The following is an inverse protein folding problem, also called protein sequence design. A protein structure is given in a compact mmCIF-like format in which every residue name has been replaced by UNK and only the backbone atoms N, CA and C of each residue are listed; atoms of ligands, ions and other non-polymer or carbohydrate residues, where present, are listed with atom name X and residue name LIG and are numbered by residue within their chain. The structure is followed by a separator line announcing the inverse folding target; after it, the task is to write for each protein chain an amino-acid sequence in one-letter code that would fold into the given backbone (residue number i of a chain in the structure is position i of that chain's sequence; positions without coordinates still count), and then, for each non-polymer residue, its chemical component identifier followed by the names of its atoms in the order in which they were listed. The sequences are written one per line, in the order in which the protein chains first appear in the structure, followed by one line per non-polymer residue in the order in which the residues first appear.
data_IF_799853766569
#
_entry.id   IF_799853766569
#
_cell.length_a   1.000
_cell.length_b   1.000
_cell.length_c   1.000
_cell.angle_alpha   90.00
_cell.angle_beta   90.00
_cell.angle_gamma   90.00
#
_symmetry.space_group_name_H-M   'P 1'
#
loop_
_entity.id
_entity.type
_entity.pdbx_description
1 polymer ?
#
# COMPACT_ATOMS: atom_id res chain seq x y z
N UNK A 1 25.39 -41.41 12.67
CA UNK A 1 24.54 -41.36 12.72
C UNK A 1 23.98 -40.07 13.31
N UNK A 2 23.10 -39.32 12.92
CA UNK A 2 22.88 -37.93 13.44
C UNK A 2 21.84 -38.20 14.83
N UNK A 3 22.40 -36.87 15.76
CA UNK A 3 21.86 -37.04 17.08
C UNK A 3 20.36 -36.38 16.84
N UNK A 4 19.20 -37.19 17.64
CA UNK A 4 18.13 -36.16 17.85
C UNK A 4 18.25 -35.65 19.25
N UNK A 5 18.27 -34.44 19.56
CA UNK A 5 17.64 -33.48 20.68
C UNK A 5 16.82 -32.98 21.14
N UNK A 6 16.25 -33.66 22.15
CA UNK A 6 15.20 -32.87 23.31
C UNK A 6 14.50 -34.15 23.87
N UNK A 7 13.68 -33.61 25.09
CA UNK A 7 12.86 -34.67 25.25
C UNK A 7 11.50 -35.03 24.67
N UNK A 8 11.37 -36.53 24.20
CA UNK A 8 10.10 -36.75 22.98
C UNK A 8 10.17 -36.40 21.79
N UNK A 9 11.71 -35.75 21.17
CA UNK A 9 11.60 -35.76 19.90
C UNK A 9 11.38 -34.58 19.35
N UNK A 10 10.92 -33.49 20.38
CA UNK A 10 10.46 -31.89 19.82
C UNK A 10 11.23 -31.02 19.88
N UNK A 11 12.66 -31.27 19.97
CA UNK A 11 13.43 -30.08 19.55
C UNK A 11 14.69 -30.94 18.68
N UNK A 12 14.81 -30.50 17.22
CA UNK A 12 16.09 -31.07 16.34
C UNK A 12 16.93 -29.75 16.77
N UNK A 13 18.22 -30.51 16.59
CA UNK A 13 19.24 -30.04 17.21
C UNK A 13 19.59 -28.97 15.73
N UNK A 14 19.94 -27.67 16.12
CA UNK A 14 19.70 -26.44 15.07
C UNK A 14 21.12 -27.06 13.69
N UNK A 15 22.14 -28.04 14.72
CA UNK A 15 22.98 -28.36 13.48
C UNK A 15 22.58 -29.06 12.51
N UNK A 16 21.50 -29.91 12.85
CA UNK A 16 20.54 -30.74 11.83
C UNK A 16 19.67 -30.09 10.82
N UNK A 17 18.94 -29.22 11.53
CA UNK A 17 18.16 -27.96 10.53
C UNK A 17 18.86 -27.63 9.88
N UNK A 18 19.96 -26.80 9.67
CA UNK A 18 20.89 -25.97 8.99
C UNK A 18 21.34 -26.64 7.75
N UNK A 19 22.42 -27.75 8.26
CA UNK A 19 23.28 -29.14 7.08
C UNK A 19 21.87 -30.06 6.26
N UNK A 20 21.11 -30.45 7.22
CA UNK A 20 20.69 -31.42 6.65
C UNK A 20 19.22 -31.63 6.03
N UNK A 21 18.46 -30.53 6.52
CA UNK A 21 17.25 -30.78 6.30
C UNK A 21 16.69 -29.95 5.06
N UNK A 22 17.48 -29.91 4.01
CA UNK A 22 17.81 -29.09 2.87
C UNK A 22 17.70 -27.79 2.56
N UNK A 23 17.55 -26.62 2.11
CA UNK A 23 17.02 -25.24 1.18
C UNK A 23 15.48 -24.65 0.87
N UNK A 24 15.84 -23.56 1.41
CA UNK A 24 15.52 -22.43 0.52
C UNK A 24 15.78 -21.24 -0.24
N UNK A 25 15.61 -21.46 -1.33
CA UNK A 25 16.45 -20.00 -2.71
C UNK A 25 14.99 -19.04 -2.60
N UNK A 26 15.52 -18.08 -2.47
CA UNK A 26 14.08 -17.18 -2.82
C UNK A 26 15.16 -15.76 -3.76
N UNK A 27 14.35 -15.56 -4.89
CA UNK A 27 14.72 -14.58 -5.24
C UNK A 27 14.12 -13.46 -5.43
N UNK A 28 14.46 -11.88 -5.11
CA UNK A 28 13.15 -10.92 -5.42
C UNK A 28 13.51 -10.28 -6.20
N UNK A 29 12.96 -9.89 -7.77
CA UNK A 29 13.49 -8.84 -8.79
C UNK A 29 12.65 -7.53 -8.67
N UNK A 30 12.75 -6.53 -8.65
CA UNK A 30 12.10 -5.31 -8.84
C UNK A 30 12.84 -4.34 -9.71
N UNK A 31 11.51 -3.81 -9.78
CA UNK A 31 11.81 -3.17 -12.09
C UNK A 31 10.80 -2.00 -11.37
N UNK A 32 11.63 -1.06 -11.69
CA UNK A 32 11.06 0.41 -11.37
C UNK A 32 11.21 1.23 -12.74
N UNK A 33 10.48 1.81 -13.60
CA UNK A 33 10.00 2.29 -14.71
C UNK A 33 9.73 3.84 -14.73
N UNK A 34 10.66 5.12 -14.42
CA UNK A 34 9.84 6.38 -14.67
C UNK A 34 9.85 7.50 -15.62
N UNK A 35 8.78 7.47 -16.63
CA UNK A 35 9.25 8.52 -17.81
C UNK A 35 8.26 9.96 -16.75
N UNK A 36 9.31 10.70 -17.26
CA UNK A 36 8.77 12.32 -17.10
C UNK A 36 8.94 13.16 -18.02
N UNK A 37 7.76 13.77 -18.49
CA UNK A 37 8.24 15.06 -19.53
C UNK A 37 7.75 16.06 -18.66
N UNK A 38 8.64 17.07 -19.04
CA UNK A 38 8.25 18.60 -18.38
C UNK A 38 8.26 19.47 -19.56
N UNK A 39 7.58 20.70 -19.77
CA UNK A 39 7.33 21.27 -20.92
C UNK A 39 6.79 22.90 -20.45
N UNK A 40 7.90 23.58 -20.67
CA UNK A 40 7.69 24.89 -20.30
C UNK A 40 6.91 25.99 -21.12
N UNK A 41 5.47 26.42 -20.83
CA UNK A 41 5.12 27.38 -21.56
C UNK A 41 5.41 28.74 -22.21
N UNK A 42 6.11 28.66 -21.29
CA UNK A 42 6.25 30.12 -20.70
C UNK A 42 6.66 31.60 -22.09
N UNK A 43 6.75 30.75 -23.03
CA UNK A 43 6.60 31.43 -24.33
C UNK A 43 5.20 32.14 -25.11
N UNK A 44 4.35 31.40 -24.32
CA UNK A 44 3.52 31.52 -24.72
C UNK A 44 2.42 32.53 -23.41
N UNK A 45 2.50 31.87 -22.60
CA UNK A 45 1.86 31.86 -21.19
C UNK A 45 3.09 32.18 -20.34
N UNK A 46 3.40 33.65 -19.98
CA UNK A 46 4.68 33.35 -18.61
C UNK A 46 4.67 33.01 -17.45
N UNK A 47 4.95 32.04 -16.84
CA UNK A 47 5.16 31.39 -15.71
C UNK A 47 4.13 29.93 -16.07
N UNK A 48 3.75 29.61 -16.89
CA UNK A 48 2.88 27.97 -17.50
C UNK A 48 3.54 27.13 -17.41
N UNK A 49 3.28 25.79 -16.97
CA UNK A 49 4.44 25.21 -16.65
C UNK A 49 3.66 23.84 -16.68
N UNK A 50 3.68 22.80 -17.35
CA UNK A 50 2.96 21.27 -17.50
C UNK A 50 4.07 20.16 -17.09
N UNK A 51 3.65 18.59 -16.42
CA UNK A 51 4.78 18.17 -15.99
C UNK A 51 3.89 16.81 -15.76
N UNK A 52 4.17 15.99 -16.98
CA UNK A 52 3.65 14.41 -16.87
C UNK A 52 4.52 13.30 -16.32
N UNK A 53 3.93 12.51 -16.12
CA UNK A 53 4.60 11.38 -15.15
C UNK A 53 3.92 10.62 -15.41
N UNK A 54 4.70 9.14 -16.26
CA UNK A 54 4.10 7.86 -15.64
C UNK A 54 5.12 7.21 -15.34
N UNK A 55 4.88 6.01 -13.75
CA UNK A 55 5.45 5.09 -13.31
C UNK A 55 4.99 3.83 -13.40
N UNK A 56 5.79 3.03 -13.85
CA UNK A 56 6.21 1.38 -13.77
C UNK A 56 6.46 0.90 -12.40
N UNK A 57 6.03 0.01 -11.86
CA UNK A 57 7.07 -0.66 -10.53
C UNK A 57 6.20 -1.89 -10.22
N UNK A 58 7.27 -3.11 -10.70
CA UNK A 58 7.08 -4.39 -10.46
C UNK A 58 7.81 -5.06 -9.44
N UNK A 59 7.59 -5.93 -8.51
CA UNK A 59 8.18 -6.74 -7.71
C UNK A 59 7.70 -7.89 -7.06
N UNK A 60 8.53 -8.98 -8.23
CA UNK A 60 8.21 -10.40 -8.44
C UNK A 60 9.43 -10.56 -7.24
N UNK A 61 8.42 -11.83 -6.37
CA UNK A 61 9.23 -12.77 -5.38
C UNK A 61 9.48 -14.39 -6.20
N UNK A 62 10.01 -15.00 -6.05
CA UNK A 62 10.11 -15.96 -6.64
C UNK A 62 11.09 -16.82 -5.74
N UNK A 63 10.12 -18.14 -5.21
CA UNK A 63 11.15 -19.12 -3.89
C UNK A 63 10.81 -20.40 -4.31
N UNK A 64 11.68 -20.98 -4.16
CA UNK A 64 12.29 -22.58 -4.28
C UNK A 64 12.45 -22.98 -2.51
N UNK A 65 11.45 -24.00 -2.36
CA UNK A 65 11.77 -25.12 -1.01
C UNK A 65 12.29 -26.29 -1.66
N UNK A 66 13.37 -27.11 -1.03
CA UNK A 66 13.49 -28.20 -1.31
C UNK A 66 13.97 -29.04 0.15
N UNK A 67 12.72 -29.41 1.17
CA UNK A 67 12.46 -29.62 2.66
C UNK A 67 13.27 -31.60 2.47
N UNK A 68 13.56 -31.74 3.64
CA UNK A 68 14.25 -33.23 3.65
C UNK A 68 14.06 -33.30 4.99
N UNK A 69 14.37 -34.62 5.75
CA UNK A 69 14.49 -35.02 6.72
C UNK A 69 15.19 -36.25 7.20
N UNK A 70 16.53 -36.20 7.66
CA UNK A 70 17.38 -37.33 7.71
C UNK A 70 16.87 -37.96 8.88
N UNK A 71 16.79 -39.64 8.91
CA UNK A 71 17.21 -40.27 9.83
C UNK A 71 17.72 -40.02 10.99
N UNK A 72 17.32 -39.38 12.11
CA UNK A 72 17.32 -39.45 13.67
C UNK A 72 17.43 -40.36 14.74
N UNK A 73 18.50 -40.64 15.35
CA UNK A 73 18.68 -41.46 16.51
C UNK A 73 18.91 -40.46 18.13
N UNK A 74 18.34 -41.39 18.82
CA UNK A 74 18.32 -41.18 20.21
C UNK A 74 18.95 -42.09 21.29
N UNK A 75 20.42 -41.83 21.81
CA UNK A 75 21.08 -43.08 22.51
C UNK A 75 20.26 -42.87 24.06
N UNK A 76 20.30 -44.05 24.41
CA UNK A 76 19.58 -44.61 25.75
C UNK A 76 20.88 -45.30 26.90
N UNK A 77 21.83 -45.91 25.89
CA UNK A 77 22.79 -46.34 26.95
C UNK A 77 23.82 -46.78 25.93
N UNK A 78 25.25 -47.17 26.41
CA UNK A 78 25.95 -47.95 25.74
C UNK A 78 26.24 -49.50 25.62
N UNK A 79 27.17 -50.53 24.99
CA UNK A 79 27.14 -52.15 24.83
C UNK A 79 28.25 -51.64 25.80
N UNK A 80 28.55 -53.11 25.90
CA UNK A 80 29.78 -53.23 26.90
C UNK A 80 31.12 -53.49 25.78
N UNK A 81 31.05 -53.05 24.36
CA UNK A 81 32.28 -52.90 23.68
C UNK A 81 32.48 -51.36 23.62
N UNK A 82 31.43 -50.20 24.98
CA UNK A 82 31.49 -49.17 24.62
C UNK A 82 30.64 -48.29 23.63
N UNK A 83 30.03 -49.34 22.35
CA UNK A 83 28.94 -48.71 21.04
C UNK A 83 27.55 -48.30 21.89
N UNK A 84 27.09 -47.75 21.08
CA UNK A 84 25.95 -46.63 21.45
C UNK A 84 25.16 -47.25 21.25
N UNK A 85 23.82 -47.79 21.99
CA UNK A 85 22.65 -48.17 21.99
C UNK A 85 21.74 -47.29 21.19
N UNK A 86 21.39 -46.63 20.21
CA UNK A 86 20.59 -46.18 19.76
C UNK A 86 19.19 -46.57 19.16
N UNK A 87 18.43 -45.78 19.01
CA UNK A 87 16.85 -45.78 18.83
C UNK A 87 16.63 -45.03 17.67
N UNK A 88 16.06 -45.43 16.55
CA UNK A 88 15.48 -44.26 15.83
C UNK A 88 14.45 -43.37 16.05
N UNK A 89 14.59 -42.27 15.91
CA UNK A 89 13.08 -41.52 16.71
C UNK A 89 12.47 -40.86 15.47
N UNK A 90 12.89 -40.41 14.59
CA UNK A 90 12.67 -39.47 13.09
C UNK A 90 13.52 -40.71 12.01
N UNK A 91 12.33 -41.02 11.31
CA UNK A 91 12.42 -41.89 9.77
C UNK A 91 13.24 -40.39 8.66
N UNK A 92 13.61 -40.99 8.10
CA UNK A 92 13.98 -40.28 6.97
C UNK A 92 13.02 -39.59 5.88
N UNK A 93 12.71 -38.54 5.20
CA UNK A 93 11.85 -38.56 4.15
C UNK A 93 12.26 -38.15 2.67
N UNK A 94 11.39 -37.94 1.90
CA UNK A 94 12.17 -38.31 0.64
C UNK A 94 12.10 -36.86 0.61
N UNK A 95 12.97 -35.90 -0.56
CA UNK A 95 13.11 -34.82 -0.95
C UNK A 95 11.58 -34.52 -1.71
N UNK A 96 11.00 -33.41 -0.30
CA UNK A 96 9.92 -32.53 -1.01
C UNK A 96 10.21 -31.52 -1.72
N UNK A 97 9.71 -31.09 -2.92
CA UNK A 97 9.64 -29.72 -3.66
C UNK A 97 8.56 -29.05 -3.32
N UNK A 98 8.58 -27.50 -3.32
CA UNK A 98 7.73 -27.01 -3.12
C UNK A 98 8.08 -25.44 -3.87
N UNK A 99 7.37 -24.62 -4.28
CA UNK A 99 7.90 -23.33 -5.26
C UNK A 99 6.49 -21.99 -4.93
N UNK A 100 6.68 -21.10 -4.45
CA UNK A 100 6.20 -19.84 -4.54
C UNK A 100 6.43 -18.87 -5.66
N UNK A 101 5.43 -18.27 -5.79
CA UNK A 101 5.58 -16.89 -6.69
C UNK A 101 4.92 -15.85 -6.21
N UNK A 102 5.33 -14.50 -6.11
CA UNK A 102 3.93 -13.37 -5.72
C UNK A 102 4.70 -12.25 -7.02
N UNK A 103 3.74 -11.74 -7.29
CA UNK A 103 4.54 -10.55 -8.50
C UNK A 103 3.08 -9.46 -7.53
N UNK A 104 3.65 -7.68 -7.61
CA UNK A 104 2.76 -6.92 -7.30
C UNK A 104 3.56 -5.99 -8.34
N UNK A 105 2.04 -5.59 -8.83
CA UNK A 105 2.61 -4.21 -10.22
C UNK A 105 1.46 -3.03 -9.77
N UNK A 106 2.12 -1.83 -9.97
CA UNK A 106 1.89 -1.09 -9.51
C UNK A 106 1.44 0.27 -10.95
N UNK A 107 0.46 0.44 -11.30
CA UNK A 107 0.59 2.08 -12.67
C UNK A 107 0.48 3.18 -11.60
N UNK A 108 1.06 4.15 -12.12
CA UNK A 108 0.93 5.35 -11.66
C UNK A 108 1.11 6.50 -13.18
N UNK A 109 0.00 7.43 -12.82
CA UNK A 109 0.23 8.39 -13.70
C UNK A 109 -0.12 9.25 -12.98
N UNK A 110 0.58 10.59 -13.39
CA UNK A 110 0.57 11.70 -12.69
C UNK A 110 0.43 13.06 -14.30
N UNK A 111 -0.27 13.63 -13.88
CA UNK A 111 -0.31 15.28 -14.93
C UNK A 111 -0.85 16.27 -13.83
N UNK A 112 0.29 17.36 -14.38
CA UNK A 112 0.55 18.58 -13.72
C UNK A 112 0.26 20.28 -14.46
N UNK A 113 -0.59 20.91 -14.10
CA UNK A 113 -0.62 22.53 -14.62
C UNK A 113 -0.24 23.46 -13.84
N UNK A 114 0.98 23.84 -13.71
CA UNK A 114 1.05 24.78 -12.68
C UNK A 114 1.70 26.03 -13.52
N UNK A 115 1.02 27.27 -12.57
CA UNK A 115 1.01 28.73 -12.96
C UNK A 115 1.73 29.63 -12.08
N UNK A 116 2.76 30.25 -12.42
CA UNK A 116 3.20 31.39 -11.47
C UNK A 116 3.78 32.28 -11.98
N UNK A 117 2.91 33.73 -11.06
CA UNK A 117 3.53 34.98 -11.78
C UNK A 117 3.58 36.06 -10.74
N UNK A 118 4.69 36.64 -11.13
CA UNK A 118 4.75 37.63 -10.18
C UNK A 118 4.26 39.62 -10.95
N UNK A 119 2.92 39.86 -10.54
CA UNK A 119 2.74 40.97 -11.07
C UNK A 119 2.96 42.59 -10.21
N UNK A 120 3.31 43.27 -11.54
CA UNK A 120 3.73 44.49 -10.61
C UNK A 120 4.56 44.45 -9.49
N UNK A 121 5.29 43.53 -9.16
CA UNK A 121 6.44 43.31 -7.95
C UNK A 121 5.55 42.92 -6.45
N UNK A 122 4.35 43.04 -6.72
CA UNK A 122 3.74 42.94 -5.47
C UNK A 122 2.74 41.92 -5.14
N UNK A 123 1.59 41.80 -6.51
CA UNK A 123 0.70 40.30 -6.46
C UNK A 123 1.28 39.03 -7.20
N UNK A 124 1.36 38.12 -5.79
CA UNK A 124 1.85 36.91 -6.90
C UNK A 124 0.44 35.94 -6.73
N UNK A 125 0.63 35.41 -8.07
CA UNK A 125 -0.43 34.26 -8.27
C UNK A 125 -0.07 33.14 -8.76
N UNK A 126 -0.30 32.36 -7.91
CA UNK A 126 -0.26 30.46 -8.30
C UNK A 126 -1.30 30.25 -8.25
N UNK A 127 -1.06 29.11 -9.06
CA UNK A 127 -2.19 27.89 -9.87
C UNK A 127 -1.70 26.70 -9.95
N UNK A 128 -2.50 25.91 -9.97
CA UNK A 128 -2.03 24.08 -9.66
C UNK A 128 -3.29 23.66 -10.16
N UNK A 129 -3.22 22.97 -10.97
CA UNK A 129 -3.94 21.61 -11.41
C UNK A 129 -3.60 20.42 -11.78
N UNK A 130 -3.83 19.56 -10.26
CA UNK A 130 -3.02 18.16 -10.26
C UNK A 130 -3.95 17.00 -10.57
N UNK A 131 -3.87 16.07 -11.36
CA UNK A 131 -4.63 14.89 -11.80
C UNK A 131 -3.50 13.79 -11.77
N UNK A 132 -4.04 12.74 -10.87
CA UNK A 132 -3.28 11.47 -10.72
C UNK A 132 -4.02 10.60 -10.62
N UNK A 133 -3.79 9.15 -11.47
CA UNK A 133 -4.28 7.60 -11.44
C UNK A 133 -3.38 6.72 -11.02
N UNK A 134 -3.56 6.02 -10.14
CA UNK A 134 -3.05 4.69 -9.67
C UNK A 134 -3.94 3.29 -9.83
N UNK A 135 -3.34 2.13 -10.09
CA UNK A 135 -3.66 1.00 -9.99
C UNK A 135 -2.51 0.01 -9.63
N UNK A 136 -3.11 -0.71 -8.65
CA UNK A 136 -2.52 -1.64 -7.50
C UNK A 136 -2.82 -2.96 -8.10
N UNK A 137 -1.82 -4.30 -8.73
CA UNK A 137 -2.37 -5.68 -8.47
C UNK A 137 -1.38 -6.29 -7.98
N UNK A 138 -2.17 -7.37 -6.89
CA UNK A 138 -1.69 -8.60 -6.45
C UNK A 138 -2.04 -9.30 -7.02
N UNK A 139 -0.94 -10.81 -7.56
CA UNK A 139 -0.85 -12.04 -7.33
C UNK A 139 -0.91 -13.05 -6.50
N UNK A 140 -1.10 -12.58 -4.80
CA UNK A 140 -1.29 -13.30 -3.77
C UNK A 140 -2.45 -13.18 -3.24
N UNK A 141 -3.50 -12.57 -3.93
CA UNK A 141 -4.78 -12.30 -3.49
C UNK A 141 -5.25 -14.44 -2.87
N UNK A 142 -5.94 -13.68 -1.71
CA UNK A 142 -6.25 -14.97 -0.85
C UNK A 142 -7.75 -15.16 -1.44
N UNK A 143 -8.39 -13.97 -1.27
CA UNK A 143 -9.77 -14.15 -2.24
C UNK A 143 -10.06 -13.37 -3.20
N UNK A 144 -11.12 -13.34 -3.70
CA UNK A 144 -11.49 -12.96 -5.07
C UNK A 144 -11.80 -11.65 -5.09
N UNK A 145 -12.25 -11.22 -3.64
CA UNK A 145 -12.08 -9.59 -3.45
C UNK A 145 -10.84 -8.68 -3.60
N UNK A 146 -9.53 -9.73 -2.52
CA UNK A 146 -8.47 -9.32 -2.94
C UNK A 146 -7.58 -8.91 -4.14
N UNK A 147 -8.03 -10.42 -5.18
CA UNK A 147 -7.30 -10.11 -5.94
C UNK A 147 -7.81 -9.10 -7.37
N UNK A 148 -8.98 -8.51 -6.97
CA UNK A 148 -9.69 -7.09 -7.86
C UNK A 148 -8.70 -6.37 -7.77
N UNK A 149 -7.73 -5.23 -8.70
CA UNK A 149 -6.78 -4.19 -8.95
C UNK A 149 -7.64 -3.10 -8.15
N UNK A 150 -6.45 -2.58 -6.70
CA UNK A 150 -7.03 -1.19 -6.45
C UNK A 150 -6.79 -0.39 -7.23
N UNK A 151 -7.72 0.59 -7.33
CA UNK A 151 -7.61 2.19 -8.11
C UNK A 151 -8.13 3.08 -7.14
N UNK A 152 -7.17 4.14 -7.55
CA UNK A 152 -7.07 5.38 -6.87
C UNK A 152 -7.59 6.33 -8.34
N UNK A 153 -8.17 7.62 -8.18
CA UNK A 153 -8.05 8.76 -9.01
C UNK A 153 -8.24 10.03 -8.13
N UNK A 154 -7.55 11.24 -8.68
CA UNK A 154 -7.67 12.26 -8.39
C UNK A 154 -7.56 12.94 -8.63
N UNK A 155 -8.74 14.52 -8.92
CA UNK A 155 -8.52 15.92 -9.52
C UNK A 155 -8.27 16.83 -8.23
N UNK A 156 -6.85 17.71 -8.25
CA UNK A 156 -6.87 18.63 -7.14
C UNK A 156 -6.60 19.83 -7.99
N UNK A 157 -6.95 21.03 -7.37
CA UNK A 157 -6.40 22.25 -8.01
C UNK A 157 -6.13 23.31 -6.74
N UNK A 158 -5.46 24.00 -6.67
CA UNK A 158 -4.97 24.98 -6.14
C UNK A 158 -5.13 26.52 -6.49
N UNK A 159 -5.08 27.19 -6.28
CA UNK A 159 -4.85 28.75 -6.46
C UNK A 159 -4.84 29.65 -4.98
N UNK A 160 -3.40 30.04 -5.18
CA UNK A 160 -2.65 31.17 -4.10
C UNK A 160 -2.73 32.49 -4.39
N UNK A 161 -2.98 33.83 -3.82
CA UNK A 161 -2.71 35.08 -3.86
C UNK A 161 -1.95 35.32 -2.61
N UNK A 162 -1.23 36.06 -2.94
CA UNK A 162 -0.19 36.78 -2.06
C UNK A 162 -0.17 38.41 -2.57
N UNK A 163 -0.35 39.29 -1.74
CA UNK A 163 -0.31 40.38 -1.88
C UNK A 163 0.60 40.95 -0.72
N UNK A 164 1.96 42.00 -1.85
CA UNK A 164 3.34 42.44 -1.18
C UNK A 164 4.05 40.75 -0.14
N UNK A 165 3.76 39.90 -0.21
CA UNK A 165 3.98 39.19 0.58
C UNK A 165 3.43 38.65 1.75
N UNK A 166 2.69 39.63 2.43
CA UNK A 166 2.09 40.00 3.96
C UNK A 166 0.64 39.44 3.92
N UNK A 167 -0.26 39.92 2.95
CA UNK A 167 -1.40 38.95 3.30
C UNK A 167 -1.66 37.74 1.97
N UNK A 168 -2.00 36.49 2.22
CA UNK A 168 -1.80 35.29 1.83
C UNK A 168 -3.49 34.49 1.64
N UNK A 169 -4.26 34.71 0.83
CA UNK A 169 -5.44 33.55 0.23
C UNK A 169 -4.55 32.36 -0.29
N UNK A 170 -5.70 31.11 -0.16
CA UNK A 170 -4.75 29.73 -0.46
C UNK A 170 -6.66 29.08 -0.38
N UNK A 171 -6.83 28.60 -1.95
CA UNK A 171 -7.94 28.06 -1.59
C UNK A 171 -7.16 26.88 -2.57
N UNK A 172 -7.74 25.39 -1.82
CA UNK A 172 -8.12 24.21 -2.56
C UNK A 172 -9.44 23.59 -2.57
N UNK A 173 -9.18 22.76 -3.71
CA UNK A 173 -10.21 21.48 -3.72
C UNK A 173 -9.49 20.45 -4.81
N UNK A 174 -9.73 19.30 -3.65
CA UNK A 174 -9.95 18.07 -4.24
C UNK A 174 -11.02 16.92 -4.45
N UNK A 175 -11.27 16.56 -6.01
CA UNK A 175 -12.10 15.73 -5.94
C UNK A 175 -11.52 14.57 -6.13
N UNK A 176 -11.83 13.30 -5.28
CA UNK A 176 -10.85 12.24 -5.09
C UNK A 176 -12.35 11.23 -5.11
N UNK A 177 -11.95 10.19 -6.37
CA UNK A 177 -12.25 8.79 -6.41
C UNK A 177 -11.71 7.42 -5.84
N UNK A 178 -12.69 6.97 -4.97
CA UNK A 178 -11.85 5.03 -4.75
C UNK A 178 -13.16 4.27 -4.93
N UNK A 179 -12.68 2.94 -5.33
CA UNK A 179 -13.80 2.21 -5.17
C UNK A 179 -13.93 1.12 -4.18
N UNK A 180 -13.76 1.84 -3.04
CA UNK A 180 -14.52 1.23 -1.98
C UNK A 180 -16.18 1.76 -1.57
N UNK A 181 -16.04 3.02 -1.83
CA UNK A 181 -17.32 3.26 -2.31
C UNK A 181 -18.50 2.79 -3.43
N UNK A 182 -19.72 2.72 -3.47
CA UNK A 182 -20.84 1.85 -4.38
C UNK A 182 -20.79 2.64 -5.49
N UNK A 183 -20.99 2.26 -7.04
CA UNK A 183 -21.01 2.93 -7.98
C UNK A 183 -22.20 4.13 -7.88
N UNK A 184 -21.34 4.97 -8.62
CA UNK A 184 -22.33 6.20 -8.25
C UNK A 184 -22.16 7.50 -7.12
N UNK A 185 -21.20 6.74 -6.21
CA UNK A 185 -21.12 7.32 -5.05
C UNK A 185 -19.77 7.31 -4.65
N UNK A 186 -18.95 6.84 -5.59
CA UNK A 186 -17.45 6.93 -5.43
C UNK A 186 -16.24 8.22 -5.44
N UNK A 187 -17.02 9.31 -5.68
CA UNK A 187 -16.08 10.35 -5.79
C UNK A 187 -16.74 11.37 -4.74
N UNK A 188 -16.04 12.01 -4.26
CA UNK A 188 -16.17 12.79 -2.63
C UNK A 188 -15.52 14.38 -3.44
N UNK A 189 -15.94 15.64 -3.34
CA UNK A 189 -15.55 16.86 -3.26
C UNK A 189 -15.09 17.40 -1.70
N UNK A 190 -13.66 17.88 -1.36
CA UNK A 190 -12.67 18.06 -1.05
C UNK A 190 -12.49 19.68 -0.39
N UNK A 191 -13.55 20.63 -0.31
CA UNK A 191 -13.13 22.20 -0.39
C UNK A 191 -11.89 22.09 1.18
N UNK A 192 -10.80 23.33 0.38
CA UNK A 192 -10.21 23.75 1.79
C UNK A 192 -10.10 25.17 1.60
N UNK A 193 -9.69 26.40 2.24
CA UNK A 193 -9.50 27.56 2.42
C UNK A 193 -8.35 28.29 3.57
N UNK A 194 -7.09 28.83 2.96
CA UNK A 194 -6.31 28.87 4.47
C UNK A 194 -6.23 31.06 3.69
N UNK A 195 -5.90 31.53 4.99
CA UNK A 195 -5.95 32.57 5.08
C UNK A 195 -4.40 32.95 5.89
N UNK A 196 -3.57 33.61 5.29
CA UNK A 196 -2.02 34.23 6.22
C UNK A 196 -1.98 35.41 6.50
N UNK A 197 -1.49 35.45 6.70
CA UNK A 197 -1.26 37.66 7.62
C UNK A 197 0.43 37.30 7.82
N UNK A 198 1.34 37.97 7.53
CA UNK A 198 2.65 38.55 8.08
C UNK A 198 3.36 39.95 8.62
N UNK A 199 2.95 40.42 9.54
CA UNK A 199 3.09 41.80 10.05
C UNK A 199 4.24 41.69 9.95
N UNK A 200 5.51 41.32 10.30
CA UNK A 200 6.63 41.28 9.94
C UNK A 200 7.22 42.03 8.69
N UNK A 201 5.95 41.91 7.54
CA UNK A 201 6.67 42.65 6.06
C UNK A 201 5.93 43.77 6.13
N UNK A 202 5.75 44.31 7.14
CA UNK A 202 5.53 46.42 7.41
C UNK A 202 6.72 46.86 8.01
N UNK A 203 7.28 48.18 7.34
CA UNK A 203 8.51 48.77 7.90
C UNK A 203 8.17 49.40 9.21
N UNK A 204 6.87 49.30 9.91
CA UNK A 204 6.32 50.20 11.49
C UNK A 204 6.77 48.88 11.91
N UNK A 205 6.77 48.02 11.84
CA UNK A 205 7.01 46.29 12.39
C UNK A 205 8.58 45.99 12.59
N UNK A 206 9.59 47.02 11.36
CA UNK A 206 10.76 45.86 10.90
C UNK A 206 11.53 46.93 12.17
N UNK A 207 10.70 48.15 12.10
CA UNK A 207 11.99 49.66 12.75
C UNK A 207 11.16 49.68 14.26
N UNK A 208 10.26 49.16 14.89
CA UNK A 208 9.64 49.16 16.43
C UNK A 208 9.77 47.73 17.05
N UNK A 209 10.33 46.47 16.12
CA UNK A 209 10.30 45.67 16.78
C UNK A 209 11.26 44.66 16.15
N UNK A 210 12.70 44.98 16.42
CA UNK A 210 13.63 44.57 15.67
C UNK A 210 14.47 43.58 16.41
N UNK A 211 13.51 42.74 17.48
CA UNK A 211 14.01 41.34 18.04
C UNK A 211 12.95 40.50 17.64
N UNK A 212 11.83 40.34 16.60
CA UNK A 212 11.11 39.94 15.96
C UNK A 212 11.62 39.98 14.43
N UNK A 213 12.17 38.74 14.02
CA UNK A 213 12.87 38.93 12.43
C UNK A 213 11.37 38.36 11.75
N UNK A 214 10.81 37.37 12.19
CA UNK A 214 9.67 37.04 11.48
C UNK A 214 8.19 36.49 12.00
N UNK A 215 6.91 37.51 12.02
CA UNK A 215 5.64 36.57 12.51
C UNK A 215 4.27 36.42 11.33
N UNK A 216 4.26 35.14 11.28
CA UNK A 216 3.49 34.38 10.23
C UNK A 216 1.94 34.17 10.94
N UNK A 217 0.73 34.67 11.21
CA UNK A 217 -0.19 33.84 11.55
C UNK A 217 -1.12 33.88 10.25
N UNK A 218 -1.63 32.45 10.84
CA UNK A 218 -2.79 31.52 9.54
C UNK A 218 -3.41 31.00 10.20
N UNK A 219 -4.84 30.80 9.83
CA UNK A 219 -5.96 30.34 9.61
C UNK A 219 -6.37 28.82 8.17
N UNK A 220 -6.99 28.26 8.73
CA UNK A 220 -7.59 27.31 7.33
C UNK A 220 -8.62 26.13 7.88
N UNK A 221 -9.23 26.58 7.10
CA UNK A 221 -10.49 25.56 7.19
C UNK A 221 -10.57 24.15 5.80
N UNK A 222 -10.92 23.39 6.01
CA UNK A 222 -10.81 22.44 5.24
C UNK A 222 -11.55 20.86 5.39
N UNK A 223 -11.85 20.19 4.52
CA UNK A 223 -13.02 18.81 4.39
C UNK A 223 -11.50 18.00 3.57
N UNK A 224 -11.72 17.07 4.59
CA UNK A 224 -11.29 15.53 4.02
C UNK A 224 -12.20 14.72 4.34
N UNK A 225 -11.72 13.36 3.07
CA UNK A 225 -12.29 11.97 3.03
C UNK A 225 -11.53 10.83 3.59
N UNK A 226 -12.54 10.42 4.14
CA UNK A 226 -11.32 8.97 4.14
C UNK A 226 -12.50 7.81 3.72
N UNK A 227 -11.50 6.90 2.81
CA UNK A 227 -12.23 5.58 2.29
C UNK A 227 -12.35 4.19 2.72
N UNK A 228 -11.12 4.43 4.30
CA UNK A 228 -10.71 3.14 4.84
C UNK A 228 -11.91 3.02 5.85
N UNK A 229 -12.91 2.33 5.71
CA UNK A 229 -14.33 1.93 6.33
C UNK A 229 -13.60 0.74 6.83
N UNK A 230 -14.30 0.43 8.22
CA UNK A 230 -14.25 -1.27 8.78
C UNK A 230 -13.37 -2.20 8.63
N UNK A 231 -12.34 -1.52 9.13
CA UNK A 231 -11.37 -2.23 9.46
C UNK A 231 -9.97 -2.53 8.40
N UNK A 232 -10.54 -1.81 7.21
CA UNK A 232 -9.40 -2.79 6.03
C UNK A 232 -10.26 -3.45 4.89
N UNK A 233 -11.41 -3.72 4.95
CA UNK A 233 -12.65 -4.28 4.16
C UNK A 233 -12.67 -3.41 2.85
N UNK A 234 -12.32 -4.23 1.92
CA UNK A 234 -12.73 -3.33 0.29
C UNK A 234 -14.23 -4.06 0.50
N UNK A 235 -14.77 -3.02 -0.52
CA UNK A 235 -16.18 -2.95 -0.88
C UNK A 235 -17.55 -2.79 0.19
N UNK A 236 -17.25 -2.16 1.44
CA UNK A 236 -17.63 -2.29 2.43
C UNK A 236 -19.29 -2.33 1.95
N UNK A 237 -20.14 -1.66 1.00
CA UNK A 237 -21.44 -2.09 0.35
C UNK A 237 -21.48 -3.27 0.46
N UNK A 238 -20.76 -4.06 -0.23
CA UNK A 238 -21.06 -5.71 -0.99
C UNK A 238 -21.54 -6.31 0.42
N UNK A 239 -22.73 -7.03 0.72
CA UNK A 239 -22.93 -7.72 1.30
C UNK A 239 -22.37 -9.24 1.31
N UNK A 240 -21.53 -9.75 2.31
CA UNK A 240 -21.11 -10.94 1.81
C UNK A 240 -21.68 -11.88 2.90
N UNK A 241 -22.38 -13.04 2.32
CA UNK A 241 -22.77 -14.19 3.12
C UNK A 241 -21.60 -15.46 2.91
N UNK A 242 -21.33 -15.39 4.69
CA UNK A 242 -20.24 -16.63 4.92
C UNK A 242 -21.17 -17.71 5.32
N UNK A 243 -21.12 -18.67 4.37
CA UNK A 243 -22.01 -20.36 4.75
C UNK A 243 -21.50 -20.82 5.79
N UNK A 244 -20.31 -20.40 6.06
CA UNK A 244 -19.24 -21.33 7.42
C UNK A 244 -20.26 -22.15 8.58
N UNK A 245 -20.90 -21.32 8.63
CA UNK A 245 -21.86 -21.49 10.04
C UNK A 245 -23.46 -22.45 9.62
N UNK A 246 -23.23 -23.91 9.12
CA UNK A 246 -24.09 -24.78 9.49
C UNK A 246 -25.03 -25.12 9.92
N UNK A 247 -26.39 -24.03 10.29
CA UNK A 247 -27.40 -24.19 10.90
C UNK A 247 -27.81 -25.66 10.67
N UNK A 248 -27.49 -26.56 11.60
CA UNK A 248 -28.19 -27.65 11.71
C UNK A 248 -29.46 -27.90 12.37
N UNK A 249 -30.44 -28.18 11.17
CA UNK A 249 -31.62 -29.23 11.08
C UNK A 249 -31.78 -30.00 11.11
N UNK A 250 -32.37 -30.67 12.39
CA UNK A 250 -32.76 -32.23 12.33
C UNK A 250 -31.45 -33.06 12.69
N UNK A 251 -30.92 -34.25 12.57
CA UNK A 251 -30.48 -35.33 12.75
C UNK A 251 -28.95 -35.84 11.95
N UNK A 252 -29.25 -34.98 10.69
CA UNK A 252 -28.27 -34.84 9.63
C UNK A 252 -28.06 -33.49 9.26
N UNK A 253 -26.36 -33.25 9.20
CA UNK A 253 -25.94 -31.73 8.75
C UNK A 253 -26.46 -31.67 6.91
N UNK A 254 -26.64 -31.05 6.39
CA UNK A 254 -26.74 -30.92 4.77
C UNK A 254 -26.03 -29.83 4.72
N UNK A 255 -25.17 -29.93 4.26
CA UNK A 255 -23.89 -28.92 3.71
C UNK A 255 -24.49 -28.55 1.90
N UNK A 256 -24.34 -27.65 1.63
CA UNK A 256 -25.05 -27.06 0.35
C UNK A 256 -23.36 -26.68 -0.04
N UNK A 257 -22.89 -27.24 -1.19
CA UNK A 257 -21.59 -27.22 -1.55
C UNK A 257 -21.85 -25.91 -2.59
N UNK A 258 -22.81 -25.25 -3.07
CA UNK A 258 -23.23 -24.99 -4.56
C UNK A 258 -24.47 -24.09 -4.26
N UNK A 259 -23.96 -22.92 -3.37
CA UNK A 259 -24.97 -21.87 -4.38
C UNK A 259 -24.31 -20.65 -5.28
N UNK A 260 -24.68 -20.87 -6.79
CA UNK A 260 -24.14 -19.80 -7.33
C UNK A 260 -25.29 -18.68 -6.75
N UNK A 261 -24.72 -17.50 -6.71
CA UNK A 261 -25.06 -16.58 -6.55
C UNK A 261 -25.76 -15.88 -8.35
N UNK A 262 -27.04 -15.92 -8.13
CA UNK A 262 -27.29 -15.54 -9.54
C UNK A 262 -27.34 -14.27 -9.39
N UNK A 263 -27.36 -13.74 -10.59
CA UNK A 263 -27.05 -12.16 -10.58
C UNK A 263 -28.65 -11.84 -11.00
N UNK A 264 -29.20 -11.27 -9.56
CA UNK A 264 -30.45 -10.58 -9.73
C UNK A 264 -30.22 -9.10 -9.49
N UNK A 265 -29.47 -8.03 -10.62
CA UNK A 265 -29.78 -7.00 -10.91
C UNK A 265 -29.72 -6.81 -12.35
N UNK A 266 -31.04 -6.91 -13.11
CA UNK A 266 -31.75 -6.26 -13.78
C UNK A 266 -32.88 -6.25 -13.09
N UNK A 267 -33.43 -4.29 -13.21
CA UNK A 267 -34.64 -4.73 -12.88
C UNK A 267 -34.90 -3.87 -11.51
N UNK A 268 -34.13 -2.34 -11.03
CA UNK A 268 -35.43 -1.31 -10.39
C UNK A 268 -34.57 -0.03 -10.82
#
# INVERSE_FOLDING_TARGET
MLPAYGKNGEQISPYILLNHTGFKKGNRTTMNINFTLRQDFGKWIKGLTARGMFSYNNNNIHNVVRSKMPDLYKAFGRYNDGSLMTQRTVSASNIQFAKSAASDRRYYFESQLAYERLFNQEHRVTGLIHYYMQSTETTEANDEISSIPKRYQALSARATYSYKDAYLIEGNVGYTGSENFEPGKQFGLFPAIALGWIPTQYEFMQNHAGWLNFLKIRASYGEVGNDQIGGGRRFPYLTLINFGGGSRWGSNAVSYTHLRAHETLSDL
#
